data_IF_652803436713
#
_entry.id   IF_652803436713
#
_cell.length_a   1.000
_cell.length_b   1.000
_cell.length_c   1.000
_cell.angle_alpha   90.00
_cell.angle_beta   90.00
_cell.angle_gamma   90.00
#
_symmetry.space_group_name_H-M   'P 1'
#
loop_
_entity.id
_entity.type
_entity.pdbx_description
1 polymer ?
#
# COMPACT_ATOMS: atom_id res chain seq x y z
N UNK A 1 5.93 17.17 -6.35
CA UNK A 1 6.71 16.68 -7.55
C UNK A 1 5.27 15.47 -7.77
N UNK A 2 4.70 15.39 -8.77
CA UNK A 2 3.79 14.06 -9.46
C UNK A 2 4.51 12.84 -10.15
N UNK A 3 4.76 12.17 -9.04
CA UNK A 3 5.14 10.82 -9.41
C UNK A 3 4.91 9.90 -10.72
N UNK A 4 3.55 10.82 -11.20
CA UNK A 4 3.11 9.45 -12.30
C UNK A 4 3.62 10.62 -13.48
N UNK A 5 4.39 11.42 -13.65
CA UNK A 5 4.52 12.35 -14.71
C UNK A 5 5.88 12.74 -15.09
N UNK A 6 6.97 11.68 -14.25
CA UNK A 6 8.40 11.64 -14.69
C UNK A 6 8.39 10.82 -16.21
N UNK A 7 9.20 11.48 -16.92
CA UNK A 7 9.97 10.70 -18.53
C UNK A 7 10.17 9.48 -18.18
N UNK A 8 10.40 8.85 -17.43
CA UNK A 8 11.07 7.18 -16.83
C UNK A 8 9.61 6.60 -16.23
N UNK A 9 9.77 4.90 -15.72
CA UNK A 9 9.17 4.51 -14.92
C UNK A 9 9.64 4.91 -13.61
N UNK A 10 8.62 4.84 -12.73
CA UNK A 10 8.32 5.30 -11.24
C UNK A 10 8.39 3.77 -10.32
N UNK A 11 9.77 3.36 -10.13
CA UNK A 11 9.81 1.60 -9.27
C UNK A 11 10.01 2.02 -8.01
N UNK A 12 8.91 0.98 -7.90
CA UNK A 12 8.38 1.10 -6.49
C UNK A 12 8.92 -0.73 -5.36
N UNK A 13 10.12 -0.73 -5.11
CA UNK A 13 10.45 -2.03 -4.44
C UNK A 13 9.65 -2.56 -3.20
N UNK A 14 9.05 -3.64 -3.52
CA UNK A 14 8.16 -4.43 -2.51
C UNK A 14 8.87 -5.09 -1.49
N UNK A 15 8.76 -4.49 -0.16
CA UNK A 15 9.65 -4.99 1.47
C UNK A 15 8.55 -5.70 1.45
N UNK A 16 7.61 -5.42 1.60
CA UNK A 16 6.27 -5.70 2.73
C UNK A 16 7.11 -5.93 3.92
N UNK A 17 6.68 -7.37 4.85
CA UNK A 17 6.81 -7.68 5.30
C UNK A 17 8.66 -8.70 5.94
N UNK A 18 8.71 -8.63 4.51
CA UNK A 18 10.31 -9.36 4.49
C UNK A 18 11.41 -9.26 5.60
N UNK A 19 11.04 -8.20 6.28
CA UNK A 19 12.09 -8.05 7.48
C UNK A 19 12.02 -8.67 8.42
N UNK A 20 11.26 -9.35 8.51
CA UNK A 20 10.73 -10.32 9.52
C UNK A 20 10.67 -9.54 11.03
N UNK A 21 10.76 -8.70 11.30
CA UNK A 21 10.50 -7.48 12.40
C UNK A 21 12.16 -7.22 12.50
N UNK A 22 13.18 -7.45 12.37
CA UNK A 22 14.59 -7.47 11.90
C UNK A 22 14.74 -5.93 11.41
N UNK A 23 15.62 -4.74 12.22
CA UNK A 23 15.99 -3.51 11.49
C UNK A 23 17.35 -3.96 10.46
N UNK A 24 18.37 -4.77 11.10
CA UNK A 24 19.12 -5.28 10.08
C UNK A 24 18.91 -5.70 8.58
N UNK A 25 17.75 -6.17 8.78
CA UNK A 25 17.57 -7.34 7.20
C UNK A 25 16.84 -6.12 6.62
N UNK A 26 15.72 -4.90 7.45
CA UNK A 26 15.44 -3.92 6.78
C UNK A 26 15.95 -2.77 5.93
N UNK A 27 17.49 -2.70 6.56
CA UNK A 27 18.10 -2.24 6.12
C UNK A 27 19.11 -2.55 4.84
N UNK A 28 19.40 -4.22 4.82
CA UNK A 28 19.96 -4.73 3.69
C UNK A 28 19.18 -4.50 2.57
N UNK A 29 17.60 -4.69 2.85
CA UNK A 29 16.42 -4.73 1.67
C UNK A 29 16.26 -3.52 1.59
N UNK A 30 16.67 -2.38 2.04
CA UNK A 30 16.58 -0.87 1.53
C UNK A 30 17.81 -0.73 0.63
N UNK A 31 19.37 -0.87 1.21
CA UNK A 31 20.33 -1.00 0.49
C UNK A 31 20.45 -1.55 -1.08
N UNK A 32 19.47 -3.10 -1.28
CA UNK A 32 19.32 -3.88 -2.43
C UNK A 32 18.59 -3.18 -3.36
N UNK A 33 17.79 -2.98 -2.81
CA UNK A 33 16.53 -2.01 -3.52
C UNK A 33 16.98 -0.72 -4.47
N UNK A 34 18.09 0.31 -3.44
CA UNK A 34 18.53 1.58 -3.71
C UNK A 34 19.57 1.23 -4.51
N UNK A 35 20.54 -0.14 -4.37
CA UNK A 35 21.70 -0.02 -5.27
C UNK A 35 21.09 -0.75 -6.93
N UNK A 36 19.67 -1.48 -6.87
CA UNK A 36 19.06 -2.00 -8.36
C UNK A 36 18.33 -0.59 -8.86
N UNK A 37 18.61 0.62 -7.99
CA UNK A 37 18.19 1.73 -8.65
C UNK A 37 16.17 1.76 -8.63
N UNK A 38 15.87 1.37 -7.42
CA UNK A 38 14.30 1.47 -7.58
C UNK A 38 14.36 2.87 -6.73
N UNK A 39 13.59 3.80 -6.98
CA UNK A 39 12.78 5.38 -6.68
C UNK A 39 12.25 5.36 -5.16
N UNK A 40 11.82 3.96 -5.23
CA UNK A 40 10.98 3.96 -3.72
C UNK A 40 10.97 2.59 -2.92
N UNK A 41 10.79 2.56 -1.48
CA UNK A 41 10.58 1.46 -1.28
C UNK A 41 9.25 1.24 -0.49
N UNK A 42 8.52 0.06 -0.14
CA UNK A 42 7.03 -0.20 0.35
C UNK A 42 7.01 -1.17 1.03
N UNK A 43 6.84 -1.08 2.94
CA UNK A 43 6.61 -1.72 3.28
C UNK A 43 5.20 -1.99 3.83
N UNK A 44 4.68 -2.80 4.59
CA UNK A 44 3.11 -2.33 5.06
C UNK A 44 3.17 -2.78 6.69
N UNK A 45 2.59 -1.58 7.16
CA UNK A 45 2.37 -1.70 8.81
C UNK A 45 1.11 -2.49 9.13
N UNK A 46 1.15 -3.60 9.44
CA UNK A 46 0.49 -4.80 9.96
C UNK A 46 0.15 -4.68 11.41
N UNK A 47 -1.28 -4.56 11.79
CA UNK A 47 -1.93 -4.61 12.98
C UNK A 47 -3.05 -5.62 12.69
N UNK A 48 -2.69 -7.11 13.25
CA UNK A 48 -3.25 -7.57 13.28
C UNK A 48 -5.05 -7.31 14.08
N UNK A 49 -5.53 -6.83 15.01
CA UNK A 49 -6.51 -6.10 14.87
C UNK A 49 -7.40 -5.25 13.62
N UNK A 50 -6.82 -4.72 13.01
CA UNK A 50 -6.80 -3.63 11.80
C UNK A 50 -7.51 -4.70 10.58
N UNK A 51 -6.72 -5.51 10.47
CA UNK A 51 -6.78 -6.54 9.24
C UNK A 51 -7.83 -7.48 9.63
N UNK A 52 -7.65 -8.40 10.40
CA UNK A 52 -8.28 -9.75 10.92
C UNK A 52 -9.26 -9.70 12.37
N UNK A 53 -10.48 -10.47 12.40
CA UNK A 53 -10.88 -11.05 13.69
C UNK A 53 -10.53 -11.84 14.40
N UNK A 54 -10.11 -11.81 15.85
CA UNK A 54 -9.76 -12.88 16.75
C UNK A 54 -10.51 -14.22 16.06
N UNK A 55 -10.94 -14.33 16.00
CA UNK A 55 -11.59 -15.32 15.56
C UNK A 55 -12.19 -15.73 14.31
N UNK A 56 -11.22 -15.13 13.43
CA UNK A 56 -10.58 -15.56 12.01
C UNK A 56 -10.17 -16.70 11.88
N UNK A 57 -10.54 -18.06 11.45
CA UNK A 57 -10.20 -19.82 11.21
C UNK A 57 -8.58 -20.02 10.91
N UNK A 58 -8.27 -20.88 10.72
CA UNK A 58 -7.28 -21.33 10.30
C UNK A 58 -6.39 -21.22 9.28
N UNK A 59 -5.27 -21.48 8.89
CA UNK A 59 -4.59 -21.62 7.48
C UNK A 59 -3.52 -22.50 7.34
N UNK A 60 -3.11 -23.66 6.99
CA UNK A 60 -2.42 -24.20 6.31
C UNK A 60 -1.10 -24.14 6.14
N UNK A 61 0.04 -24.27 7.06
CA UNK A 61 1.39 -23.45 6.26
C UNK A 61 2.35 -24.65 6.46
N UNK A 62 3.71 -25.01 5.49
CA UNK A 62 4.50 -26.03 5.72
C UNK A 62 4.75 -26.04 7.39
N UNK A 63 4.03 -26.75 7.53
CA UNK A 63 4.80 -26.90 9.95
C UNK A 63 3.22 -26.84 10.36
N UNK A 64 2.41 -27.09 9.91
CA UNK A 64 0.60 -27.15 10.57
C UNK A 64 -0.28 -25.99 10.56
N UNK A 65 -0.77 -26.04 10.79
CA UNK A 65 -2.16 -25.04 11.12
C UNK A 65 -1.67 -24.02 12.05
N UNK A 66 -2.07 -22.65 11.71
CA UNK A 66 -1.97 -21.66 12.74
C UNK A 66 -3.17 -20.91 12.49
N UNK A 67 -3.53 -20.28 13.54
CA UNK A 67 -4.69 -19.19 13.76
C UNK A 67 -4.18 -18.13 12.60
N UNK A 68 -4.97 -17.54 11.41
CA UNK A 68 -4.30 -16.32 10.68
C UNK A 68 -4.13 -15.44 11.56
N UNK A 69 -4.96 -15.11 12.59
CA UNK A 69 -4.38 -14.01 13.12
C UNK A 69 -3.47 -13.71 13.88
N UNK A 70 -3.25 -14.94 14.51
CA UNK A 70 -2.34 -14.89 15.33
C UNK A 70 -0.74 -14.89 14.34
N UNK A 71 -0.75 -15.11 13.23
CA UNK A 71 0.16 -15.26 11.93
C UNK A 71 0.28 -13.66 11.78
N UNK A 72 -0.37 -13.27 11.49
CA UNK A 72 -0.66 -11.41 11.28
C UNK A 72 -0.05 -11.16 12.99
N UNK A 73 -0.09 -10.87 13.86
CA UNK A 73 0.43 -10.78 15.14
C UNK A 73 1.67 -10.74 14.99
N UNK A 74 2.32 -12.26 14.88
CA UNK A 74 3.68 -12.26 14.79
C UNK A 74 4.28 -11.03 13.42
N UNK A 75 4.13 -10.39 12.41
CA UNK A 75 3.95 -9.58 11.83
C UNK A 75 4.32 -8.11 12.13
N UNK A 76 3.66 -8.10 13.65
CA UNK A 76 3.08 -6.51 13.90
C UNK A 76 5.06 -5.82 14.67
N UNK A 77 5.00 -4.65 14.17
CA UNK A 77 6.66 -4.53 14.71
C UNK A 77 6.00 -3.10 15.24
N UNK A 78 7.00 -2.34 16.10
CA UNK A 78 6.63 -0.99 16.72
C UNK A 78 6.49 0.34 16.20
N UNK A 79 5.95 1.01 16.09
CA UNK A 79 6.55 2.60 15.48
C UNK A 79 7.19 3.03 15.47
N UNK A 80 8.44 2.85 16.22
CA UNK A 80 9.91 3.62 16.43
C UNK A 80 10.15 2.35 15.07
N UNK A 81 10.51 1.08 14.31
CA UNK A 81 10.64 0.77 13.62
C UNK A 81 10.66 1.14 12.20
N UNK A 82 9.26 1.50 12.11
CA UNK A 82 8.87 2.33 10.72
C UNK A 82 9.77 3.56 10.50
N UNK A 83 10.08 4.40 11.60
CA UNK A 83 10.94 5.61 11.89
C UNK A 83 11.80 5.37 11.52
N UNK A 84 12.37 4.44 11.82
CA UNK A 84 14.47 4.11 11.99
C UNK A 84 14.40 3.60 9.89
N UNK A 85 13.42 2.83 9.37
CA UNK A 85 13.27 2.78 8.37
C UNK A 85 13.14 3.69 7.05
N UNK A 86 12.44 4.74 7.67
CA UNK A 86 12.28 6.10 6.71
C UNK A 86 13.70 6.54 7.12
N UNK A 87 14.11 6.84 7.79
CA UNK A 87 15.26 7.45 7.83
C UNK A 87 16.25 6.39 7.55
N UNK A 88 16.55 5.48 6.91
CA UNK A 88 17.41 4.80 6.34
C UNK A 88 16.86 5.08 4.90
N UNK A 89 15.66 4.75 4.48
CA UNK A 89 15.44 5.17 3.18
C UNK A 89 15.95 6.35 2.72
N UNK A 90 15.89 7.55 3.59
CA UNK A 90 16.61 9.13 3.11
C UNK A 90 17.95 8.90 3.24
N UNK A 91 19.04 7.79 3.62
CA UNK A 91 20.40 8.03 4.06
C UNK A 91 20.60 7.25 2.64
N UNK A 92 19.71 5.67 2.19
CA UNK A 92 19.93 5.53 0.68
C UNK A 92 19.63 6.31 -0.76
N UNK A 93 19.04 7.40 -0.18
CA UNK A 93 18.49 7.99 -1.83
C UNK A 93 17.16 7.73 -2.19
N UNK A 94 16.41 6.82 -1.34
CA UNK A 94 14.78 6.22 -1.92
C UNK A 94 13.74 6.72 -0.86
N UNK A 95 12.51 7.05 -1.96
CA UNK A 95 11.43 6.91 -1.05
C UNK A 95 11.07 5.97 0.10
N UNK A 96 10.29 6.27 0.97
CA UNK A 96 9.83 5.83 1.86
C UNK A 96 7.95 5.68 1.58
N UNK A 97 7.73 4.55 1.15
CA UNK A 97 5.90 4.15 1.28
C UNK A 97 5.76 3.31 2.37
N UNK A 98 4.13 2.92 2.38
CA UNK A 98 3.73 1.98 2.97
C UNK A 98 2.21 1.73 2.80
N UNK A 99 2.07 0.28 2.95
CA UNK A 99 0.70 0.08 3.48
C UNK A 99 0.13 0.35 4.36
N UNK A 100 -1.07 0.76 5.21
CA UNK A 100 -1.79 1.06 5.95
C UNK A 100 -3.20 -0.05 5.71
N UNK A 101 -3.56 -0.58 6.98
CA UNK A 101 -4.68 -1.77 6.80
C UNK A 101 -5.82 -1.33 7.26
N UNK A 102 -5.54 -0.28 8.66
CA UNK A 102 -6.69 0.78 9.17
C UNK A 102 -6.54 1.88 9.83
N UNK A 103 -6.72 2.61 10.73
CA UNK A 103 -6.91 4.03 11.13
C UNK A 103 -5.67 4.43 11.98
N UNK A 104 -5.76 3.47 12.45
CA UNK A 104 -4.27 3.74 13.33
C UNK A 104 -2.94 3.30 12.62
N UNK A 105 -3.18 2.40 11.67
CA UNK A 105 -1.87 2.35 10.84
C UNK A 105 -1.40 3.29 9.75
N UNK A 106 -2.74 3.83 9.33
CA UNK A 106 -2.69 5.20 8.87
C UNK A 106 -2.25 6.30 9.37
N UNK A 107 -2.40 6.77 10.74
CA UNK A 107 -2.32 8.35 11.46
C UNK A 107 -0.48 7.96 11.48
N UNK A 108 -0.20 6.83 12.04
CA UNK A 108 0.95 6.15 12.25
C UNK A 108 2.13 6.83 11.12
N UNK A 109 1.77 6.11 9.58
CA UNK A 109 2.00 6.36 8.52
C UNK A 109 2.21 8.00 8.29
N UNK A 110 0.97 8.29 8.35
CA UNK A 110 1.09 10.19 7.72
C UNK A 110 1.63 10.53 9.07
N UNK A 111 2.02 10.17 10.10
CA UNK A 111 3.04 11.16 11.12
C UNK A 111 4.58 11.31 10.92
N UNK A 112 4.67 10.15 9.93
CA UNK A 112 5.96 9.33 9.18
C UNK A 112 6.37 10.54 7.70
N UNK A 113 5.06 11.21 7.52
CA UNK A 113 5.76 11.77 6.10
C UNK A 113 5.94 10.91 4.82
N UNK A 114 5.47 10.31 4.76
CA UNK A 114 5.81 9.03 3.63
C UNK A 114 5.85 9.78 1.94
N UNK A 115 6.85 9.31 1.54
CA UNK A 115 6.58 9.71 -0.09
C UNK A 115 5.63 9.54 -0.69
N UNK A 116 4.74 7.78 -0.76
CA UNK A 116 3.98 8.06 -1.27
C UNK A 116 2.65 6.80 -0.04
N UNK A 117 1.48 7.07 0.10
CA UNK A 117 0.60 5.79 0.68
C UNK A 117 0.10 5.24 -0.50
N UNK A 118 -0.07 3.51 0.06
CA UNK A 118 -0.36 2.44 -0.81
C UNK A 118 -1.80 2.34 -0.26
N UNK A 119 -2.86 2.13 -0.92
CA UNK A 119 -3.55 1.15 -0.10
C UNK A 119 -4.37 -0.18 -1.05
N UNK A 120 -3.82 -1.19 -0.50
CA UNK A 120 -4.10 -2.04 -0.78
C UNK A 120 -5.57 -2.65 -1.35
N UNK A 121 -5.96 -4.00 -2.07
CA UNK A 121 -6.42 -4.20 -2.82
C UNK A 121 -7.94 -4.80 -2.12
N UNK A 122 -8.21 -5.06 -0.54
CA UNK A 122 -8.68 -5.50 -0.17
C UNK A 122 -9.69 -4.61 0.87
N UNK A 123 -8.57 -2.99 0.98
CA UNK A 123 -9.01 -2.12 1.42
C UNK A 123 -9.49 -0.85 0.63
N UNK A 124 -9.95 -1.19 -0.46
CA UNK A 124 -10.43 -0.36 -1.40
C UNK A 124 -11.87 0.14 -1.18
N UNK A 125 -12.51 -1.04 -0.18
CA UNK A 125 -13.81 -1.00 0.44
C UNK A 125 -14.13 -0.41 1.38
N UNK A 126 -12.65 -0.43 2.27
CA UNK A 126 -12.56 0.50 3.67
C UNK A 126 -12.79 1.82 3.53
N UNK A 127 -14.13 2.45 3.01
CA UNK A 127 -14.40 3.96 3.06
C UNK A 127 -14.18 4.69 3.91
N UNK A 128 -13.99 4.52 5.54
CA UNK A 128 -13.37 5.41 6.39
C UNK A 128 -11.56 5.31 6.34
N UNK A 129 -11.33 4.79 6.07
CA UNK A 129 -9.64 4.21 5.58
C UNK A 129 -9.55 5.24 4.42
N UNK A 130 -10.10 5.21 3.34
CA UNK A 130 -10.42 6.40 2.63
C UNK A 130 -10.62 7.73 2.49
N UNK A 131 -11.55 8.14 3.17
CA UNK A 131 -12.39 9.48 3.42
C UNK A 131 -10.86 10.24 4.71
N UNK A 132 -10.10 8.83 5.72
CA UNK A 132 -9.23 10.18 6.20
C UNK A 132 -7.70 10.32 5.72
N UNK A 133 -7.62 9.20 4.76
CA UNK A 133 -6.55 9.14 3.99
C UNK A 133 -6.46 11.07 2.77
N UNK A 134 -8.02 10.84 2.23
CA UNK A 134 -7.73 11.56 1.27
C UNK A 134 -7.76 13.21 2.07
N UNK A 135 -8.66 13.40 3.34
CA UNK A 135 -8.65 14.75 4.27
C UNK A 135 -6.65 14.55 4.52
N UNK A 136 -6.39 13.70 5.31
CA UNK A 136 -5.23 14.01 5.61
C UNK A 136 -4.08 14.03 4.64
N UNK A 137 -4.06 13.28 3.69
CA UNK A 137 -2.68 13.01 3.09
C UNK A 137 -2.21 14.29 1.88
N UNK A 138 -2.98 15.11 2.04
CA UNK A 138 -3.07 16.67 1.30
C UNK A 138 -2.27 16.31 -0.05
N UNK A 139 -0.88 16.47 -0.07
CA UNK A 139 -0.20 16.59 -1.35
C UNK A 139 0.54 15.20 -1.25
N UNK A 140 0.22 14.34 -0.29
CA UNK A 140 1.25 13.12 -0.67
C UNK A 140 0.45 11.85 -1.47
N UNK A 141 1.04 11.67 -2.40
CA UNK A 141 0.29 10.84 -3.64
C UNK A 141 -0.19 9.43 -3.12
N UNK A 142 -1.19 9.41 -3.87
CA UNK A 142 -1.75 7.61 -3.34
C UNK A 142 -2.21 6.31 -4.54
N UNK A 143 -1.93 5.61 -4.05
CA UNK A 143 -1.72 4.70 -4.65
C UNK A 143 -3.01 3.66 -4.56
N UNK A 144 -3.84 3.47 -5.39
CA UNK A 144 -4.91 2.02 -5.19
C UNK A 144 -4.52 0.97 -5.97
N UNK A 145 -5.10 -0.24 -5.60
CA UNK A 145 -4.81 -1.21 -6.00
C UNK A 145 -6.67 -2.07 -5.95
N UNK A 146 -7.27 -2.58 -7.10
CA UNK A 146 -8.41 -2.91 -7.61
C UNK A 146 -8.83 -4.59 -7.47
N UNK A 147 -7.49 -5.29 -7.22
CA UNK A 147 -7.57 -6.39 -7.25
C UNK A 147 -8.84 -7.63 -7.19
N UNK A 148 -9.80 -7.08 -6.00
CA UNK A 148 -10.99 -7.67 -5.51
C UNK A 148 -12.00 -7.25 -5.42
N UNK A 149 -12.08 -5.79 -5.83
CA UNK A 149 -13.15 -4.78 -6.47
C UNK A 149 -13.82 -5.08 -7.72
N UNK A 150 -15.17 -4.92 -7.81
CA UNK A 150 -16.26 -4.76 -8.68
C UNK A 150 -15.56 -2.79 -9.09
N UNK A 151 -16.10 -2.66 -10.46
CA UNK A 151 -16.24 -1.44 -11.41
C UNK A 151 -17.04 -0.03 -10.28
N UNK A 152 -18.31 -0.61 -9.60
CA UNK A 152 -19.13 0.07 -8.54
C UNK A 152 -17.70 0.69 -7.39
N UNK A 153 -17.24 -0.50 -6.83
CA UNK A 153 -16.69 -0.24 -5.53
C UNK A 153 -15.15 0.46 -5.93
N UNK A 154 -14.41 0.85 -7.02
CA UNK A 154 -13.81 1.25 -7.72
C UNK A 154 -14.59 3.15 -7.57
N UNK A 155 -15.74 3.09 -8.60
CA UNK A 155 -16.20 4.62 -8.66
C UNK A 155 -16.67 5.00 -7.13
N UNK A 156 -17.14 3.87 -6.26
CA UNK A 156 -17.02 4.64 -4.66
C UNK A 156 -15.71 5.05 -3.85
N UNK A 157 -14.84 3.96 -4.21
CA UNK A 157 -13.49 4.59 -3.97
C UNK A 157 -12.99 6.47 -3.62
N UNK A 158 -12.80 6.23 -5.40
CA UNK A 158 -12.81 7.70 -5.83
C UNK A 158 -13.42 8.96 -5.45
N UNK A 159 -14.62 8.36 -5.68
CA UNK A 159 -15.56 9.79 -5.18
C UNK A 159 -15.29 9.90 -3.62
N UNK A 160 -15.73 8.81 -2.73
CA UNK A 160 -15.20 9.33 -1.44
C UNK A 160 -13.74 10.19 -1.07
N UNK A 161 -12.85 9.93 -1.85
CA UNK A 161 -11.26 10.41 -1.78
C UNK A 161 -11.92 11.36 -2.65
N UNK A 162 -12.45 11.93 -3.80
CA UNK A 162 -12.48 13.14 -4.03
C UNK A 162 -13.36 13.53 -3.36
N UNK A 163 -14.68 13.46 -2.47
CA UNK A 163 -15.27 14.27 -1.52
C UNK A 163 -14.63 14.53 -0.25
N UNK A 164 -13.49 13.92 -0.18
CA UNK A 164 -13.12 14.05 1.19
C UNK A 164 -11.69 14.87 1.01
N UNK A 165 -10.82 15.19 0.06
CA UNK A 165 -9.90 16.41 -0.16
C UNK A 165 -9.98 17.56 -0.45
N UNK A 166 -9.33 18.30 0.11
CA UNK A 166 -9.39 19.82 0.53
C UNK A 166 -9.81 20.96 -1.10
N UNK A 167 -8.66 20.38 -1.67
CA UNK A 167 -8.67 20.55 -3.48
C UNK A 167 -9.63 20.38 -4.24
N UNK A 168 -9.95 18.83 -4.03
CA UNK A 168 -10.73 17.66 -4.94
C UNK A 168 -10.03 17.67 -6.43
N UNK A 169 -8.58 17.83 -5.96
CA UNK A 169 -7.67 17.10 -6.63
C UNK A 169 -7.13 16.23 -6.91
N UNK A 170 -7.21 15.61 -8.14
CA UNK A 170 -6.62 14.36 -8.20
C UNK A 170 -5.66 13.35 -8.95
N UNK A 171 -4.81 14.71 -9.25
CA UNK A 171 -3.20 14.51 -10.07
C UNK A 171 -2.91 13.67 -9.20
N UNK A 172 -2.53 13.30 -8.19
CA UNK A 172 -1.45 12.66 -7.49
C UNK A 172 -2.13 11.22 -6.66
N UNK A 173 -3.18 10.31 -7.55
CA UNK A 173 -3.96 9.01 -7.42
C UNK A 173 -3.61 8.99 -8.26
N UNK A 174 -3.09 7.45 -7.87
CA UNK A 174 -3.13 6.38 -9.05
C UNK A 174 -3.96 5.09 -8.81
N UNK A 175 -4.77 4.63 -9.84
CA UNK A 175 -5.32 3.27 -9.70
C UNK A 175 -4.57 2.28 -10.19
N UNK A 176 -4.19 1.10 -9.82
CA UNK A 176 -3.33 0.20 -10.19
C UNK A 176 -4.84 -1.01 -10.70
N UNK A 177 -5.17 -1.34 -11.53
CA UNK A 177 -5.63 -2.99 -12.14
C UNK A 177 -4.99 -3.57 -11.76
N UNK A 178 -5.42 -4.62 -11.02
CA UNK A 178 -4.72 -5.50 -10.01
C UNK A 178 -5.50 -7.35 -10.25
N UNK A 179 -4.24 -8.03 -10.43
CA UNK A 179 -5.42 -10.00 -10.09
C UNK A 179 -4.77 -10.27 -9.14
N UNK A 180 -5.29 -10.41 -8.42
CA UNK A 180 -5.17 -11.33 -6.52
C UNK A 180 -5.03 -12.74 -6.67
N UNK A 181 -3.86 -13.03 -7.17
CA UNK A 181 -3.36 -14.71 -7.59
C UNK A 181 -2.10 -14.14 -7.96
N UNK A 182 -0.75 -15.48 -6.71
CA UNK A 182 0.21 -14.88 -6.90
C UNK A 182 0.68 -16.65 -6.89
N UNK A 183 1.20 -16.70 -8.61
CA UNK A 183 1.13 -16.13 -9.22
C UNK A 183 -0.17 -15.85 -10.49
N UNK A 184 -0.23 -14.95 -10.80
CA UNK A 184 -1.66 -14.74 -11.30
C UNK A 184 -1.38 -14.88 -13.14
N UNK A 185 -2.20 -16.17 -13.59
CA UNK A 185 -2.47 -16.80 -14.75
C UNK A 185 -2.16 -15.46 -16.13
N UNK A 186 -1.82 -15.46 -17.16
CA UNK A 186 -2.16 -14.38 -17.92
C UNK A 186 -2.93 -14.00 -18.45
N UNK A 187 -4.04 -15.46 -18.46
CA UNK A 187 -5.78 -14.91 -18.93
C UNK A 187 -6.31 -14.34 -18.10
N UNK A 188 -5.98 -14.03 -16.93
CA UNK A 188 -6.59 -13.21 -16.09
C UNK A 188 -6.19 -11.69 -16.20
N UNK A 189 -5.27 -11.68 -16.52
CA UNK A 189 -4.80 -10.29 -16.41
C UNK A 189 -5.76 -9.02 -17.52
N UNK A 190 -6.65 -9.57 -17.97
CA UNK A 190 -7.86 -8.51 -18.30
C UNK A 190 -7.34 -7.01 -18.72
N UNK A 191 -6.53 -6.81 -19.51
CA UNK A 191 -5.44 -5.47 -19.69
C UNK A 191 -6.72 -4.87 -20.27
N UNK A 192 -7.46 -5.09 -21.30
CA UNK A 192 -8.41 -4.69 -22.11
C UNK A 192 -9.01 -3.12 -20.80
N UNK A 193 -9.73 -3.99 -19.17
CA UNK A 193 -9.81 -3.00 -18.41
C UNK A 193 -9.41 -1.87 -18.56
N UNK A 194 -8.36 -1.34 -18.63
CA UNK A 194 -7.45 -0.47 -18.65
C UNK A 194 -8.44 0.97 -19.81
N UNK A 195 -8.98 0.61 -20.63
CA UNK A 195 -9.21 1.63 -21.65
C UNK A 195 -10.89 1.60 -21.28
N UNK A 196 -11.54 0.99 -20.18
CA UNK A 196 -12.59 1.97 -19.56
C UNK A 196 -12.77 3.02 -19.15
N UNK A 197 -13.53 4.07 -19.53
CA UNK A 197 -13.86 5.59 -19.42
C UNK A 197 -13.61 6.07 -18.08
N UNK A 198 -13.83 5.10 -17.02
CA UNK A 198 -13.72 5.36 -15.67
C UNK A 198 -12.17 5.67 -15.38
N UNK A 199 -11.48 4.74 -15.79
CA UNK A 199 -10.06 4.70 -15.28
C UNK A 199 -9.13 5.64 -16.64
N UNK A 200 -9.85 6.05 -17.80
CA UNK A 200 -9.27 6.90 -18.97
C UNK A 200 -9.59 8.34 -18.25
N UNK A 201 -10.65 8.88 -17.68
CA UNK A 201 -11.04 10.17 -17.22
C UNK A 201 -10.78 10.58 -16.35
N UNK A 202 -9.21 10.07 -15.88
CA UNK A 202 -9.04 10.84 -14.41
C UNK A 202 -7.41 11.55 -14.26
N UNK A 203 -7.66 12.54 -15.65
CA UNK A 203 -6.57 13.14 -15.83
C UNK A 203 -7.62 14.56 -15.58
#
# INVERSE_FOLDING_TARGET
>A
MNIFQKGHPFIIAEIGTAHGGSFEEAQKLIEAAAAAGADCVKFQIVYADEILHPDTGFVSLPGGNIRLYDRFKELEVTKNFFFRCKDYCKICGVGFCASPFGLQSLDELIALEPFAIKIASPELNHLPLLARTAAKAKDIPIILSSGVSKLKDIEKALDTIKKNRSNKNMDNIALLHCVTSYPAPETDYNLNYLTIPVMANWH
#
